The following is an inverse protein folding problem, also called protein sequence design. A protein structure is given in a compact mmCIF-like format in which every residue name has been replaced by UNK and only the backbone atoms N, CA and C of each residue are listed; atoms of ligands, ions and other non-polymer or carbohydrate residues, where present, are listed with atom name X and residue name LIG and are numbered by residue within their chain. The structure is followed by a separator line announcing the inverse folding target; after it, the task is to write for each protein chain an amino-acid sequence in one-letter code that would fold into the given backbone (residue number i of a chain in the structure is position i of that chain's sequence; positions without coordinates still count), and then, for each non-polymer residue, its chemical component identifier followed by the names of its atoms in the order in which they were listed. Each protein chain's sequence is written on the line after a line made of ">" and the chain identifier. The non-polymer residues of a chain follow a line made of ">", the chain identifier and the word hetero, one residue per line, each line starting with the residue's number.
data_IF_810122727125
#
_entry.id   IF_810122727125
#
_cell.length_a   1.000
_cell.length_b   1.000
_cell.length_c   1.000
_cell.angle_alpha   90.00
_cell.angle_beta   90.00
_cell.angle_gamma   90.00
#
_symmetry.space_group_name_H-M   'P 1'
#
loop_
_entity.id
_entity.type
_entity.pdbx_description
1 polymer ?
#
# COMPACT_ATOMS: atom_id res chain seq x y z
N UNK A 1 23.02 -6.56 -2.43
CA UNK A 1 21.85 -7.00 -2.23
C UNK A 1 20.95 -5.71 -2.45
N UNK A 2 20.03 -5.84 -3.36
CA UNK A 2 19.09 -4.46 -3.32
C UNK A 2 18.53 -4.14 -2.44
N UNK A 3 17.86 -2.91 -2.39
CA UNK A 3 16.59 -2.37 -1.22
C UNK A 3 16.02 -1.79 -1.85
N UNK A 4 14.28 -3.05 -1.82
CA UNK A 4 13.02 -2.43 -2.08
C UNK A 4 12.85 -1.66 -1.03
N UNK A 5 11.97 -0.55 -1.22
CA UNK A 5 11.21 0.10 -0.56
C UNK A 5 9.69 -0.11 -0.97
N UNK A 6 8.57 -0.28 -0.08
CA UNK A 6 7.41 -0.67 -0.48
C UNK A 6 6.48 -0.10 0.06
N UNK A 7 5.71 1.05 -0.66
CA UNK A 7 5.22 2.23 0.06
C UNK A 7 4.06 2.01 -0.03
N UNK A 8 3.23 2.33 0.67
CA UNK A 8 1.61 2.62 0.59
C UNK A 8 1.01 3.96 -0.12
N UNK A 9 0.28 4.27 -0.41
CA UNK A 9 0.05 5.40 -1.17
C UNK A 9 -0.23 6.65 0.15
N UNK A 10 -0.65 7.61 -0.03
CA UNK A 10 -0.70 8.49 0.24
C UNK A 10 -1.92 9.25 0.68
N UNK A 11 -2.38 10.00 1.86
CA UNK A 11 -4.35 9.73 2.34
C UNK A 11 -4.77 10.10 0.67
N UNK A 12 -6.22 9.50 0.51
CA UNK A 12 -6.95 9.67 -0.52
C UNK A 12 -8.18 10.23 0.04
N UNK A 13 -8.85 11.02 -1.04
CA UNK A 13 -9.76 11.74 -1.00
C UNK A 13 -11.38 11.31 -0.42
N UNK A 14 -11.32 10.69 1.19
CA UNK A 14 -12.04 10.35 2.24
C UNK A 14 -13.41 10.95 1.34
N UNK A 15 -14.76 9.92 1.09
CA UNK A 15 -16.24 11.05 1.27
C UNK A 15 -16.12 11.89 -0.30
N UNK A 16 -15.32 12.02 -1.12
CA UNK A 16 -15.21 13.02 -2.48
C UNK A 16 -16.06 12.10 -3.38
N UNK A 17 -16.24 12.29 -4.46
CA UNK A 17 -17.07 11.76 -5.87
C UNK A 17 -15.96 10.57 -6.14
N UNK A 18 -14.89 10.68 -6.69
CA UNK A 18 -13.83 10.00 -6.36
C UNK A 18 -13.19 9.69 -5.19
N UNK A 19 -13.11 8.52 -5.04
CA UNK A 19 -12.04 8.18 -3.67
C UNK A 19 -10.65 7.90 -4.50
N UNK A 20 -10.43 7.43 -5.82
CA UNK A 20 -9.17 6.99 -6.15
C UNK A 20 -8.12 8.40 -6.21
N UNK A 21 -8.40 9.59 -5.79
CA UNK A 21 -7.66 10.28 -5.41
C UNK A 21 -6.93 11.35 -4.47
N UNK A 22 -5.68 11.29 -4.17
CA UNK A 22 -5.00 11.38 -2.95
C UNK A 22 -5.82 13.08 -2.73
N UNK A 23 -5.70 13.22 -1.15
CA UNK A 23 -6.33 14.51 -0.65
C UNK A 23 -5.03 15.21 -0.82
N UNK A 24 -5.31 16.68 -0.58
CA UNK A 24 -3.95 17.66 -0.53
C UNK A 24 -3.28 17.25 0.74
N UNK A 25 -3.51 16.56 2.10
CA UNK A 25 -2.53 16.01 3.04
C UNK A 25 -1.58 15.06 2.43
N UNK A 26 -2.42 13.73 1.87
CA UNK A 26 -1.69 12.77 0.81
C UNK A 26 -0.76 13.13 -0.35
N UNK A 27 -1.07 14.29 -0.72
CA UNK A 27 0.20 14.92 -2.06
C UNK A 27 0.97 15.50 -1.20
N UNK A 28 0.91 16.15 -0.01
CA UNK A 28 1.66 16.55 0.97
C UNK A 28 2.80 15.62 1.85
N UNK A 29 1.93 14.55 2.12
CA UNK A 29 2.58 13.13 2.44
C UNK A 29 3.97 12.67 1.81
N UNK A 30 3.25 12.41 0.26
CA UNK A 30 3.84 11.93 -0.71
C UNK A 30 5.20 12.83 -1.24
N UNK A 31 5.16 14.34 -1.24
CA UNK A 31 6.60 14.93 -1.35
C UNK A 31 7.60 15.09 -0.23
N UNK A 32 6.83 14.77 1.32
CA UNK A 32 7.69 14.78 2.22
C UNK A 32 8.56 13.93 2.36
N UNK A 33 7.54 12.44 1.92
CA UNK A 33 9.13 11.26 1.70
C UNK A 33 9.26 11.52 0.53
N UNK A 34 9.27 12.06 -0.57
CA UNK A 34 10.44 12.02 -1.28
C UNK A 34 11.79 12.89 -0.84
N UNK A 35 11.35 14.30 -0.18
CA UNK A 35 12.35 15.14 0.88
C UNK A 35 13.03 14.02 1.43
N UNK A 36 12.41 13.21 1.93
CA UNK A 36 13.30 12.71 3.12
C UNK A 36 14.12 10.99 2.55
N UNK A 37 13.54 10.82 1.56
CA UNK A 37 15.05 10.17 0.50
C UNK A 37 16.06 10.85 -0.25
N UNK A 38 15.90 11.46 -0.75
CA UNK A 38 16.50 12.82 -1.03
C UNK A 38 17.92 13.18 0.32
N UNK A 39 17.27 13.75 0.73
CA UNK A 39 18.25 13.90 2.34
C UNK A 39 19.00 12.72 3.01
N UNK A 40 18.64 11.39 2.38
CA UNK A 40 19.70 10.27 2.64
C UNK A 40 20.42 9.46 1.45
N UNK A 41 20.63 10.88 0.14
CA UNK A 41 21.14 10.28 -0.87
C UNK A 41 20.53 9.08 -1.46
N UNK A 42 19.29 8.59 -1.51
CA UNK A 42 19.04 7.36 -1.96
C UNK A 42 18.74 7.85 -3.65
N UNK A 43 18.67 7.08 -4.23
CA UNK A 43 18.37 7.28 -5.81
C UNK A 43 17.83 6.08 -6.23
N UNK A 44 16.79 6.27 -6.70
CA UNK A 44 15.82 4.91 -7.23
C UNK A 44 16.29 4.38 -7.97
N UNK A 45 16.69 3.28 -8.68
CA UNK A 45 17.25 2.25 -10.44
C UNK A 45 15.40 2.78 -10.53
N UNK A 46 14.65 2.16 -10.10
CA UNK A 46 13.03 1.73 -10.48
C UNK A 46 12.29 1.90 -10.03
N UNK A 47 11.15 2.50 -10.04
CA UNK A 47 9.89 3.27 -9.57
C UNK A 47 8.75 2.61 -10.28
N UNK A 48 8.00 1.59 -9.53
CA UNK A 48 6.85 1.23 -10.19
C UNK A 48 5.85 1.33 -8.97
N UNK A 49 4.54 1.94 -9.82
CA UNK A 49 2.97 1.55 -9.13
C UNK A 49 2.34 0.78 -9.18
N UNK A 50 1.09 0.73 -8.64
CA UNK A 50 -0.39 -0.32 -9.09
C UNK A 50 -0.74 1.52 -9.88
N UNK A 51 -1.95 0.46 -11.15
CA UNK A 51 -2.51 1.74 -11.34
C UNK A 51 -3.75 2.48 -11.21
N UNK A 52 -3.78 2.05 -9.71
CA UNK A 52 -4.65 3.18 -9.30
C UNK A 52 -4.50 4.66 -8.90
N UNK A 53 -4.57 5.91 -8.99
CA UNK A 53 -4.77 6.86 -9.46
C UNK A 53 -3.90 7.44 -8.01
N UNK A 54 -4.33 7.05 -7.31
CA UNK A 54 -3.62 7.60 -5.97
C UNK A 54 -2.30 6.65 -5.87
N UNK A 55 -2.33 5.46 -6.13
CA UNK A 55 -0.74 5.00 -6.26
C UNK A 55 0.32 5.64 -7.27
N UNK A 56 -0.02 6.28 -8.64
CA UNK A 56 0.74 6.81 -9.37
C UNK A 56 0.77 8.43 -8.94
N UNK A 57 -0.11 8.69 -8.30
CA UNK A 57 0.25 10.03 -7.89
C UNK A 57 0.86 10.48 -6.60
N UNK A 58 0.92 9.06 -5.91
CA UNK A 58 2.06 9.03 -4.57
C UNK A 58 3.73 9.12 -5.07
N UNK A 59 4.09 8.08 -6.33
CA UNK A 59 4.90 7.79 -6.62
C UNK A 59 5.78 9.17 -7.55
N UNK A 60 4.19 9.62 -8.18
CA UNK A 60 5.08 11.01 -8.64
C UNK A 60 5.17 12.27 -7.69
N UNK A 61 4.55 12.14 -6.46
CA UNK A 61 4.66 13.35 -5.88
C UNK A 61 5.99 12.78 -4.80
N UNK A 62 6.14 11.71 -4.44
CA UNK A 62 7.65 11.36 -4.18
C UNK A 62 8.30 11.77 -5.03
N UNK A 63 9.22 11.37 -6.59
CA UNK A 63 9.95 11.56 -7.27
C UNK A 63 10.03 13.39 -7.16
N UNK A 64 8.97 13.97 -7.02
CA UNK A 64 9.09 15.42 -7.35
C UNK A 64 9.73 15.86 -5.94
N UNK A 65 9.20 15.72 -4.69
CA UNK A 65 10.16 15.97 -3.43
C UNK A 65 11.47 15.53 -3.88
N UNK A 66 11.77 14.34 -4.24
CA UNK A 66 13.17 13.92 -4.69
C UNK A 66 13.84 15.24 -5.46
N UNK A 67 13.50 15.97 -6.10
CA UNK A 67 14.10 16.73 -7.12
C UNK A 67 13.88 15.46 -8.64
N UNK A 68 13.28 14.70 -8.75
CA UNK A 68 13.73 13.50 -9.87
C UNK A 68 12.35 13.39 -10.62
N UNK A 69 11.51 14.74 -11.11
CA UNK A 69 10.41 14.49 -11.39
C UNK A 69 10.54 14.07 -12.91
N UNK A 70 11.62 14.11 -13.53
CA UNK A 70 11.80 13.55 -15.14
C UNK A 70 11.74 11.85 -14.64
N UNK A 71 11.67 11.20 -14.03
CA UNK A 71 11.72 9.95 -13.71
C UNK A 71 10.53 9.31 -13.95
N UNK A 72 10.74 7.86 -14.84
CA UNK A 72 9.58 6.98 -15.21
C UNK A 72 8.95 6.56 -14.25
N UNK A 73 7.54 6.54 -13.97
CA UNK A 73 6.73 5.71 -13.24
C UNK A 73 6.83 4.56 -14.18
N UNK A 74 6.71 3.32 -14.29
CA UNK A 74 6.18 2.28 -14.63
C UNK A 74 4.62 1.65 -13.98
N UNK A 75 3.90 0.88 -14.28
CA UNK A 75 2.71 0.93 -13.97
C UNK A 75 2.43 -1.02 -13.81
N UNK A 76 2.11 -1.60 -12.91
CA UNK A 76 1.87 -3.27 -12.61
C UNK A 76 0.35 -3.04 -12.05
N UNK A 77 -0.45 -3.29 -12.76
CA UNK A 77 -1.62 -3.72 -11.89
C UNK A 77 -1.61 -4.94 -10.87
N UNK A 78 -0.82 -6.10 -10.63
CA UNK A 78 -0.73 -6.95 -9.51
C UNK A 78 -0.49 -5.95 -8.28
N UNK A 79 0.25 -4.77 -8.36
CA UNK A 79 0.22 -4.11 -6.95
C UNK A 79 -1.47 -3.25 -6.79
N UNK A 80 -2.06 -3.46 -7.04
CA UNK A 80 -3.40 -2.63 -6.89
C UNK A 80 -3.86 -2.89 -5.84
N UNK A 81 -5.06 -2.14 -5.00
CA UNK A 81 -5.69 -2.80 -4.05
C UNK A 81 -6.90 -3.55 -4.91
N UNK A 82 -7.09 -4.63 -3.58
CA UNK A 82 -8.52 -5.65 -3.62
C UNK A 82 -9.97 -4.55 -3.34
N UNK A 83 -10.74 -5.11 -3.90
CA UNK A 83 -11.93 -4.43 -4.29
C UNK A 83 -12.50 -4.44 -2.97
N UNK A 84 -12.78 -3.21 -2.14
CA UNK A 84 -12.47 -3.30 -0.33
C UNK A 84 -14.41 -3.15 -0.74
N UNK A 85 -15.19 -2.69 -1.48
CA UNK A 85 -16.45 -2.75 -2.27
C UNK A 85 -17.25 -3.83 -2.53
N UNK A 86 -16.62 -4.73 -3.21
CA UNK A 86 -16.94 -5.72 -3.49
C UNK A 86 -17.18 -6.87 -2.46
N UNK A 87 -16.14 -6.33 -1.26
CA UNK A 87 -15.43 -7.58 -0.26
C UNK A 87 -16.91 -6.94 0.77
N UNK A 88 -17.05 -5.97 0.71
CA UNK A 88 -17.83 -5.64 1.90
C UNK A 88 -19.62 -5.71 1.54
N UNK A 89 -20.07 -5.64 0.38
CA UNK A 89 -21.25 -6.17 -0.74
C UNK A 89 -21.41 -8.22 -0.37
N UNK A 90 -20.42 -8.52 -0.80
CA UNK A 90 -20.30 -10.01 -0.83
C UNK A 90 -20.49 -10.43 0.50
N UNK A 91 -20.00 -10.01 1.55
CA UNK A 91 -20.32 -10.39 3.23
C UNK A 91 -21.63 -9.78 3.98
N UNK A 92 -22.01 -8.35 3.48
CA UNK A 92 -23.40 -8.29 3.60
C UNK A 92 -24.52 -8.15 2.61
N UNK A 93 -24.23 -9.33 2.05
CA UNK A 93 -25.57 -9.61 0.76
C UNK A 93 -26.49 -8.40 0.13
N UNK A 94 -25.26 -7.74 0.22
CA UNK A 94 -25.99 -6.14 -0.98
C UNK A 94 -25.82 -4.86 -0.43
N UNK A 95 -25.83 -5.13 1.45
CA UNK A 95 -25.67 -3.49 2.06
C UNK A 95 -24.96 -2.97 1.36
N UNK A 96 -24.98 -1.29 1.27
CA UNK A 96 -24.10 -0.60 1.00
C UNK A 96 -23.17 0.34 2.24
N UNK A 97 -21.59 0.16 2.13
CA UNK A 97 -20.96 0.09 2.30
C UNK A 97 -20.97 1.90 2.90
N UNK A 98 -21.53 2.42 1.82
CA UNK A 98 -21.36 4.12 1.88
C UNK A 98 -22.55 4.17 3.24
N UNK A 99 -23.50 3.68 2.68
CA UNK A 99 -24.68 4.13 3.87
C UNK A 99 -24.33 3.74 5.70
N UNK A 100 -22.98 2.85 5.91
CA UNK A 100 -22.51 2.32 6.76
C UNK A 100 -20.99 2.94 7.57
N UNK A 101 -20.66 4.09 6.61
CA UNK A 101 -19.62 5.07 7.19
C UNK A 101 -20.63 6.21 7.94
N UNK A 102 -21.49 6.71 7.64
CA UNK A 102 -22.67 7.58 8.32
C UNK A 102 -23.11 7.08 9.79
N UNK A 103 -23.13 5.95 10.08
CA UNK A 103 -23.44 5.38 11.10
C UNK A 103 -22.08 4.50 12.71
N UNK A 104 -22.26 3.98 13.23
CA UNK A 104 -21.47 3.58 14.32
C UNK A 104 -19.94 2.99 13.34
N UNK A 105 -18.66 3.72 13.51
CA UNK A 105 -17.76 3.74 13.28
C UNK A 105 -16.68 2.38 13.55
N UNK A 106 -17.45 1.87 14.83
CA UNK A 106 -16.88 0.43 15.32
C UNK A 106 -17.36 -0.85 14.96
N UNK A 107 -18.72 -0.23 14.21
CA UNK A 107 -19.10 -1.51 14.15
C UNK A 107 -18.88 -1.62 12.31
N UNK A 108 -18.57 -0.58 11.29
CA UNK A 108 -18.07 -0.41 10.39
C UNK A 108 -16.99 -1.45 10.49
N UNK A 109 -15.65 -0.85 11.27
CA UNK A 109 -14.99 -1.65 11.21
C UNK A 109 -14.49 -3.01 11.84
N UNK A 110 -15.79 -3.59 12.78
CA UNK A 110 -16.23 -5.23 12.98
C UNK A 110 -16.55 -5.92 11.74
N UNK A 111 -17.39 -5.05 10.92
CA UNK A 111 -18.22 -5.76 10.04
C UNK A 111 -16.83 -5.89 8.67
N UNK A 112 -16.32 -5.22 8.72
CA UNK A 112 -15.03 -5.62 7.70
C UNK A 112 -13.94 -5.95 8.09
N UNK A 113 -13.57 -6.38 9.20
CA UNK A 113 -12.95 -7.31 9.84
C UNK A 113 -13.55 -8.60 9.53
N UNK A 114 -14.63 -8.99 9.93
CA UNK A 114 -15.51 -10.37 9.49
C UNK A 114 -15.73 -10.41 8.00
N UNK A 115 -15.88 -9.64 7.04
CA UNK A 115 -15.69 -9.83 5.49
C UNK A 115 -14.31 -10.09 5.28
N UNK A 116 -13.17 -9.61 5.74
CA UNK A 116 -11.58 -9.87 5.12
C UNK A 116 -11.66 -11.45 5.59
N UNK A 117 -11.52 -11.67 7.13
CA UNK A 117 -12.03 -12.92 7.32
C UNK A 117 -12.16 -14.03 6.60
N UNK A 118 -13.85 -13.76 6.68
CA UNK A 118 -14.64 -14.52 5.94
C UNK A 118 -13.76 -14.94 4.14
N UNK A 119 -13.12 -13.60 3.33
CA UNK A 119 -12.66 -13.72 2.37
C UNK A 119 -11.74 -14.77 2.21
N UNK A 120 -10.51 -14.04 3.12
CA UNK A 120 -9.02 -14.99 3.65
C UNK A 120 -9.87 -16.83 3.58
N UNK A 121 -11.00 -16.98 3.80
CA UNK A 121 -11.51 -18.89 4.15
C UNK A 121 -12.39 -19.08 2.42
N UNK A 122 -11.94 -18.31 1.65
CA UNK A 122 -12.86 -18.39 0.21
C UNK A 122 -14.48 -18.68 0.91
N UNK A 123 -15.07 -17.75 2.13
CA UNK A 123 -16.52 -17.96 2.20
C UNK A 123 -16.90 -17.56 1.73
N UNK A 124 -16.41 -16.22 0.79
CA UNK A 124 -17.69 -14.99 0.05
C UNK A 124 -17.95 -15.48 -1.38
N UNK A 125 -18.78 -15.06 -1.84
CA UNK A 125 -19.17 -15.48 -3.47
C UNK A 125 -19.23 -14.15 -3.78
N UNK A 126 -18.53 -13.67 -5.23
CA UNK A 126 -19.07 -12.34 -5.64
C UNK A 126 -17.94 -11.60 -5.75
N UNK A 127 -16.74 -11.97 -5.10
CA UNK A 127 -15.45 -11.27 -4.86
C UNK A 127 -15.00 -11.61 -6.30
N UNK A 128 -14.16 -10.29 -6.88
CA UNK A 128 -13.50 -10.41 -8.25
C UNK A 128 -12.61 -11.25 -8.44
N UNK A 129 -11.72 -11.69 -7.28
CA UNK A 129 -10.44 -12.40 -6.84
C UNK A 129 -11.31 -13.04 -5.91
N UNK A 130 -9.70 -14.09 -6.14
CA UNK A 130 -10.16 -14.94 -4.01
C UNK A 130 -8.93 -14.33 -3.48
N UNK A 131 -8.73 -14.68 -2.41
CA UNK A 131 -7.57 -14.32 -1.50
C UNK A 131 -6.04 -14.96 -1.67
N UNK A 132 -6.08 -15.70 -2.71
CA UNK A 132 -5.51 -17.15 -3.00
C UNK A 132 -4.76 -16.12 -4.60
N UNK A 133 -5.73 -15.38 -5.41
CA UNK A 133 -5.00 -15.16 -6.53
C UNK A 133 -4.68 -13.34 -6.17
N UNK A 134 -5.23 -12.57 -5.16
CA UNK A 134 -4.85 -11.44 -4.72
C UNK A 134 -3.08 -11.84 -4.34
N UNK A 135 -2.93 -12.64 -3.65
CA UNK A 135 -1.69 -13.18 -3.52
C UNK A 135 -0.32 -13.31 -4.57
N UNK A 136 -0.63 -13.99 -4.98
CA UNK A 136 -0.17 -14.64 -6.07
C UNK A 136 -0.08 -13.51 -7.63
N UNK A 137 -0.94 -12.46 -7.83
CA UNK A 137 -1.02 -11.29 -8.34
C UNK A 137 0.24 -10.19 -7.92
N UNK A 138 0.51 -10.16 -6.06
CA UNK A 138 1.09 -8.86 -5.74
C UNK A 138 2.41 -10.00 -5.78
N UNK A 139 2.27 -11.16 -5.51
CA UNK A 139 4.08 -11.88 -5.35
C UNK A 139 4.78 -11.51 -7.18
N UNK A 140 3.82 -11.98 -7.76
CA UNK A 140 4.36 -11.50 -9.01
C UNK A 140 4.72 -10.38 -9.49
N UNK A 141 4.17 -8.98 -8.85
CA UNK A 141 4.21 -7.74 -9.10
C UNK A 141 5.72 -7.38 -8.47
N UNK A 142 6.21 -8.22 -7.09
CA UNK A 142 6.79 -7.85 -7.07
C UNK A 142 8.62 -8.64 -7.35
N UNK A 143 8.40 -9.97 -7.60
CA UNK A 143 9.52 -10.32 -8.51
C UNK A 143 9.53 -9.90 -9.90
N UNK A 144 8.32 -9.24 -10.61
CA UNK A 144 8.92 -8.10 -11.72
C UNK A 144 9.40 -6.83 -11.51
N UNK A 145 9.26 -6.19 -10.05
CA UNK A 145 9.94 -5.15 -9.86
C UNK A 145 11.40 -5.29 -9.24
N UNK A 146 11.90 -6.50 -8.88
CA UNK A 146 12.97 -6.99 -8.36
C UNK A 146 13.89 -7.71 -9.60
N UNK A 147 13.02 -8.01 -10.72
CA UNK A 147 13.92 -8.66 -11.82
C UNK A 147 15.41 -8.05 -11.66
N UNK A 148 16.41 -8.57 -11.60
CA UNK A 148 17.91 -7.80 -12.53
C UNK A 148 18.00 -6.48 -11.35
N UNK A 149 17.45 -6.77 -10.37
CA UNK A 149 18.23 -5.63 -9.22
C UNK A 149 19.53 -6.38 -9.30
N UNK A 150 20.85 -5.14 -9.38
CA UNK A 150 21.81 -5.69 -8.43
C UNK A 150 22.17 -5.25 -6.97
N UNK A 151 23.34 -5.33 -6.72
CA UNK A 151 23.70 -5.02 -5.41
C UNK A 151 23.75 -2.75 -5.29
N UNK A 152 23.64 -3.13 -4.09
CA UNK A 152 23.64 -1.77 -3.91
C UNK A 152 21.98 -0.40 -4.57
N UNK A 153 21.37 -1.30 -5.69
CA UNK A 153 20.04 -0.74 -6.24
C UNK A 153 19.19 -0.31 -5.17
N UNK A 154 18.38 0.53 -5.09
CA UNK A 154 17.26 1.06 -4.45
C UNK A 154 16.12 1.04 -5.75
N UNK A 155 15.11 0.44 -5.04
CA UNK A 155 13.89 0.49 -5.51
C UNK A 155 12.56 0.53 -5.27
N UNK A 156 11.99 1.38 -5.97
CA UNK A 156 10.73 2.04 -5.44
C UNK A 156 9.04 1.54 -5.66
N UNK A 157 8.61 0.85 -4.38
CA UNK A 157 7.28 0.17 -5.08
C UNK A 157 5.97 0.96 -4.29
N UNK A 158 5.03 1.69 -5.11
CA UNK A 158 3.94 2.42 -4.13
C UNK A 158 2.51 1.47 -4.27
N UNK A 159 2.04 1.01 -3.24
CA UNK A 159 1.15 0.04 -3.36
C UNK A 159 0.20 0.50 -2.08
N UNK A 160 -0.80 -0.30 -2.30
CA UNK A 160 -1.82 -0.25 -1.07
C UNK A 160 -1.63 -0.64 0.30
N UNK A 161 -2.53 -0.22 1.57
CA UNK A 161 -2.41 -1.25 2.83
C UNK A 161 -3.01 -3.14 2.61
N UNK A 162 -3.74 -2.89 2.18
CA UNK A 162 -4.09 -4.58 2.09
C UNK A 162 -3.12 -5.54 0.92
N UNK A 163 -2.20 -4.83 -0.04
CA UNK A 163 -1.67 -5.58 -1.23
C UNK A 163 -0.22 -5.55 -0.24
N UNK A 164 0.73 -4.63 0.62
CA UNK A 164 1.62 -4.64 1.72
C UNK A 164 1.56 -5.12 2.26
N UNK A 165 0.25 -5.60 3.87
CA UNK A 165 0.03 -6.33 4.23
C UNK A 165 -0.22 -7.82 4.37
N UNK A 166 -0.59 -8.17 2.50
CA UNK A 166 -0.33 -9.34 2.42
C UNK A 166 0.82 -9.80 1.74
N UNK A 167 1.52 -9.05 1.30
CA UNK A 167 3.04 -9.43 1.11
C UNK A 167 3.74 -9.41 1.90
N UNK A 168 3.68 -8.49 2.92
CA UNK A 168 4.86 -8.97 4.22
C UNK A 168 4.40 -9.99 5.04
N UNK A 169 2.64 -10.80 5.55
CA UNK A 169 2.61 -11.59 6.19
C UNK A 169 2.92 -12.83 5.22
N UNK A 170 3.01 -13.27 4.15
CA UNK A 170 3.30 -14.07 3.21
C UNK A 170 4.58 -14.20 3.68
N UNK A 171 5.74 -12.68 3.28
CA UNK A 171 6.90 -13.32 3.81
C UNK A 171 7.46 -13.63 4.76
N UNK A 172 6.82 -13.53 5.95
CA UNK A 172 7.53 -13.35 7.26
C UNK A 172 6.37 -15.21 7.55
N UNK A 173 6.34 -15.39 6.47
CA UNK A 173 5.14 -17.32 7.01
C UNK A 173 3.97 -16.83 7.71
N UNK A 174 3.63 -15.40 8.04
CA UNK A 174 2.67 -15.76 9.43
C UNK A 174 1.19 -15.82 9.02
N UNK A 175 0.11 -15.98 9.84
CA UNK A 175 -1.20 -16.62 9.86
C UNK A 175 -1.53 -15.21 8.93
N UNK A 176 -2.44 -15.75 7.85
CA UNK A 176 -3.42 -15.01 7.31
C UNK A 176 -4.21 -13.67 8.33
N UNK A 177 -4.28 -13.75 9.23
CA UNK A 177 -5.25 -13.03 10.48
C UNK A 177 -4.18 -11.98 10.33
N UNK A 178 -2.41 -12.13 10.67
CA UNK A 178 -1.60 -11.34 10.46
C UNK A 178 -2.12 -10.15 9.17
N UNK A 179 -1.88 -10.84 8.33
CA UNK A 179 -2.25 -9.60 6.89
C UNK A 179 -3.69 -8.61 7.01
N UNK A 180 -4.73 -8.91 7.76
CA UNK A 180 -5.70 -7.93 8.21
C UNK A 180 -5.19 -6.84 8.75
N UNK A 181 -4.24 -7.58 9.79
CA UNK A 181 -3.25 -5.95 11.45
C UNK A 181 -2.91 -5.30 10.62
N UNK A 182 -1.82 -5.98 9.79
CA UNK A 182 -0.87 -5.72 9.13
C UNK A 182 -1.40 -4.14 8.16
N UNK A 183 -2.44 -4.57 7.52
CA UNK A 183 -3.36 -3.58 6.64
C UNK A 183 -3.94 -2.30 7.41
N UNK A 184 -4.84 -2.75 8.15
CA UNK A 184 -5.41 -1.84 9.49
C UNK A 184 -4.70 -0.55 9.91
N UNK A 185 -3.53 -1.14 10.49
CA UNK A 185 -2.53 -0.24 11.25
C UNK A 185 -1.50 0.97 10.00
N UNK A 186 -1.73 0.10 8.89
CA UNK A 186 -0.67 0.86 7.75
C UNK A 186 -0.89 2.53 7.44
N UNK A 187 -0.07 3.47 7.96
CA UNK A 187 -0.13 4.37 7.84
C UNK A 187 0.18 4.99 5.96
N UNK A 188 -0.37 6.21 5.59
CA UNK A 188 -0.20 6.51 4.69
C UNK A 188 1.02 7.08 4.79
N UNK A 189 1.72 6.90 3.40
CA UNK A 189 3.00 6.97 2.82
C UNK A 189 4.24 6.42 3.33
N UNK A 190 3.61 5.78 5.06
CA UNK A 190 4.49 4.28 5.49
C UNK A 190 4.77 3.75 4.36
N UNK A 191 6.49 3.19 4.98
CA UNK A 191 6.95 2.08 3.65
C UNK A 191 7.81 1.41 4.52
N UNK A 192 7.65 0.32 3.56
CA UNK A 192 8.73 -1.00 4.84
C UNK A 192 9.75 -1.34 3.72
N UNK A 193 11.16 -1.56 4.59
CA UNK A 193 12.32 -1.66 3.97
C UNK A 193 12.89 -3.10 3.22
N UNK A 194 13.06 -3.92 2.45
CA UNK A 194 12.34 -5.18 2.31
C UNK A 194 14.44 -5.19 1.31
N UNK A 195 15.11 -6.01 1.73
CA UNK A 195 16.37 -6.37 1.21
C UNK A 195 16.47 -7.82 0.39
N UNK A 196 16.50 -7.38 -0.70
CA UNK A 196 16.63 -8.50 -1.73
C UNK A 196 17.76 -8.96 -2.46
N UNK A 197 17.86 -9.75 -2.41
CA UNK A 197 18.94 -11.27 -2.78
C UNK A 197 18.28 -11.77 -4.25
N UNK A 198 19.38 -12.79 -4.86
CA UNK A 198 18.71 -13.74 -5.86
C UNK A 198 17.90 -14.14 -5.31
N UNK A 199 17.29 -15.43 -4.48
CA UNK A 199 16.56 -16.19 -3.85
C UNK A 199 16.00 -15.72 -2.55
N UNK A 200 16.15 -14.66 -2.21
CA UNK A 200 15.71 -14.44 -0.42
C UNK A 200 15.23 -13.03 -0.75
N UNK A 201 14.72 -12.00 0.00
CA UNK A 201 13.66 -11.54 0.31
C UNK A 201 13.59 -11.21 1.91
N UNK A 202 13.95 -10.12 2.77
CA UNK A 202 13.87 -10.39 4.42
C UNK A 202 13.02 -8.56 4.15
N UNK A 203 12.44 -8.82 5.17
CA UNK A 203 11.86 -7.81 5.98
C UNK A 203 13.09 -7.03 6.55
N UNK A 204 13.49 -6.10 6.64
CA UNK A 204 14.34 -5.22 7.56
C UNK A 204 13.34 -4.05 8.61
N UNK A 205 12.28 -3.62 7.85
CA UNK A 205 11.43 -2.42 8.75
C UNK A 205 10.07 -2.51 8.60
N UNK A 206 9.13 -2.05 8.97
CA UNK A 206 7.71 -2.29 8.33
C UNK A 206 7.56 -0.76 9.11
N UNK A 207 6.31 -0.43 8.17
CA UNK A 207 5.65 0.91 8.46
C UNK A 207 6.02 2.24 9.14
N UNK A 208 7.46 2.96 8.57
CA UNK A 208 8.13 3.52 8.66
C UNK A 208 7.57 5.01 7.96
N UNK A 209 7.69 6.25 8.77
CA UNK A 209 6.73 7.68 8.78
C UNK A 209 7.56 8.59 9.18
N UNK A 210 9.50 8.42 9.11
CA UNK A 210 10.16 8.66 9.31
C UNK A 210 9.91 10.51 9.23
N UNK A 211 9.65 10.79 7.75
CA UNK A 211 9.58 12.08 7.36
C UNK A 211 8.16 12.99 7.61
N UNK A 212 6.94 12.24 8.64
CA UNK A 212 6.34 12.54 8.71
C UNK A 212 6.00 13.05 10.78
N UNK A 213 7.60 12.39 11.77
CA UNK A 213 7.79 12.51 12.51
C UNK A 213 7.96 13.69 13.35
N UNK A 214 8.37 14.64 12.43
CA UNK A 214 8.76 16.20 12.98
C UNK A 214 7.29 16.89 13.19
N UNK A 215 7.33 17.84 14.73
CA UNK A 215 6.71 17.72 15.54
C UNK A 215 5.44 18.69 14.65
N UNK A 216 5.53 19.51 13.59
CA UNK A 216 4.82 19.97 12.66
C UNK A 216 4.54 19.23 11.40
N UNK A 217 4.53 18.53 11.49
CA UNK A 217 3.76 17.25 10.67
C UNK A 217 3.07 16.01 11.40
N UNK A 218 3.00 15.77 12.16
CA UNK A 218 2.55 14.91 13.18
C UNK A 218 0.73 14.77 12.96
N UNK A 219 0.26 15.75 12.52
CA UNK A 219 -0.91 15.83 12.31
C UNK A 219 -1.48 15.21 11.12
N UNK A 220 -0.10 14.76 10.14
CA UNK A 220 -0.59 14.52 9.19
C UNK A 220 0.01 13.08 9.10
N UNK A 221 0.29 12.52 10.33
CA UNK A 221 -0.06 10.79 10.08
C UNK A 221 -1.75 10.42 10.22
N UNK A 222 -1.92 9.56 9.08
CA UNK A 222 -2.96 9.15 8.71
C UNK A 222 -2.76 7.61 8.62
N UNK A 223 -4.51 7.13 8.80
CA UNK A 223 -4.55 5.41 8.29
C UNK A 223 -5.45 5.26 7.35
N UNK A 224 -6.26 6.06 6.88
CA UNK A 224 -7.22 5.65 5.92
C UNK A 224 -8.11 6.91 5.49
#
# INVERSE_FOLDING_TARGET
>A
MATLFLVRHGQASFGAANYDCLSDVGRQQARWLGEYFRDRGISFRRVIAGTLVRQQDTATGILAGMGAADTVVASHAGLNEYDGEALYRSFTQGADHRAHQNGDYQDYWRTFRAAFAAWTQDKLTGMPETWSEFGARMQAALTHATEGAAREDALLVVSSGGAIGRAVADLLGAPTQTAIELNLQFRNTGFCELIVGRDTQRLLSFNNVPHLERAERRDAITFA
#
